data_IF_944062484268
#
_entry.id   IF_944062484268
#
_cell.length_a   1.000
_cell.length_b   1.000
_cell.length_c   1.000
_cell.angle_alpha   90.00
_cell.angle_beta   90.00
_cell.angle_gamma   90.00
#
_symmetry.space_group_name_H-M   'P 1'
#
loop_
_entity.id
_entity.type
_entity.pdbx_description
1 polymer ?
#
# COMPACT_ATOMS: atom_id res chain seq x y z
N UNK A 1 -15.14 40.41 -49.69
CA UNK A 1 -15.91 39.82 -48.93
C UNK A 1 -15.77 38.89 -47.58
N UNK A 2 -15.23 39.57 -47.07
CA UNK A 2 -15.94 39.98 -45.64
C UNK A 2 -16.40 38.61 -44.88
N UNK A 3 -15.59 38.05 -43.56
CA UNK A 3 -16.00 37.56 -42.51
C UNK A 3 -17.35 37.78 -41.66
N UNK A 4 -18.02 36.89 -40.85
CA UNK A 4 -18.61 36.75 -40.39
C UNK A 4 -18.69 35.74 -39.52
N UNK A 5 -18.18 35.39 -37.83
CA UNK A 5 -18.34 34.55 -36.74
C UNK A 5 -19.71 35.17 -36.25
N UNK A 6 -20.58 34.68 -35.52
CA UNK A 6 -21.60 35.26 -34.46
C UNK A 6 -22.36 33.78 -33.97
N UNK A 7 -22.13 34.20 -32.76
CA UNK A 7 -22.03 33.23 -31.13
C UNK A 7 -23.70 32.68 -30.88
N UNK A 8 -24.44 31.79 -30.68
CA UNK A 8 -25.56 31.94 -30.04
C UNK A 8 -25.88 30.82 -29.23
N UNK A 9 -25.66 30.64 -28.04
CA UNK A 9 -26.46 30.37 -27.17
C UNK A 9 -27.49 29.05 -27.02
N UNK A 10 -26.83 28.06 -25.89
CA UNK A 10 -26.69 26.51 -25.72
C UNK A 10 -28.40 26.67 -24.22
N UNK A 11 -29.73 27.24 -24.64
CA UNK A 11 -30.50 27.31 -23.52
C UNK A 11 -30.56 25.72 -22.64
N UNK A 12 -29.89 26.01 -21.77
CA UNK A 12 -30.86 25.16 -20.80
C UNK A 12 -31.66 24.86 -20.52
N UNK A 13 -32.18 23.49 -20.92
CA UNK A 13 -33.40 23.44 -20.49
C UNK A 13 -33.43 21.85 -19.32
N UNK A 14 -33.97 22.34 -17.70
CA UNK A 14 -34.14 21.98 -16.89
C UNK A 14 -35.24 21.00 -16.94
N UNK A 15 -35.26 19.62 -17.59
CA UNK A 15 -36.42 18.74 -17.34
C UNK A 15 -36.06 18.16 -16.01
N UNK A 16 -36.76 18.39 -15.00
CA UNK A 16 -37.08 17.56 -14.20
C UNK A 16 -37.99 16.36 -14.51
N UNK A 17 -37.11 15.27 -14.43
CA UNK A 17 -38.50 13.95 -14.13
C UNK A 17 -39.29 13.63 -13.21
N UNK A 18 -40.20 13.81 -12.84
CA UNK A 18 -41.49 13.54 -11.84
C UNK A 18 -41.76 11.85 -11.92
N UNK A 19 -40.74 11.34 -11.15
CA UNK A 19 -40.86 9.79 -10.95
C UNK A 19 -42.47 9.09 -10.62
N UNK A 20 -42.45 8.63 -11.72
CA UNK A 20 -44.17 8.54 -12.30
C UNK A 20 -44.10 6.66 -11.27
N UNK A 21 -44.94 6.89 -10.49
CA UNK A 21 -45.06 5.27 -10.38
C UNK A 21 -45.77 4.79 -11.27
N UNK A 22 -45.39 3.91 -11.63
CA UNK A 22 -46.06 2.71 -12.86
C UNK A 22 -46.19 1.22 -11.66
N UNK A 23 -47.46 1.35 -11.45
CA UNK A 23 -47.84 0.04 -11.16
C UNK A 23 -48.37 -0.34 -12.04
N UNK A 24 -47.69 -1.97 -12.83
CA UNK A 24 -47.64 -3.34 -13.42
C UNK A 24 -48.59 -4.21 -13.06
N UNK A 25 -49.50 -4.15 -14.09
CA UNK A 25 -50.50 -5.15 -13.63
C UNK A 25 -49.63 -6.73 -15.17
N UNK A 26 -49.67 -7.65 -13.86
CA UNK A 26 -48.97 -9.50 -14.93
C UNK A 26 -50.10 -9.63 -15.73
N UNK A 27 -49.91 -9.75 -17.42
CA UNK A 27 -50.50 -10.06 -17.82
C UNK A 27 -50.32 -11.63 -18.30
N UNK A 28 -51.17 -12.25 -19.02
CA UNK A 28 -51.30 -13.69 -19.32
C UNK A 28 -50.15 -13.61 -20.73
N UNK A 29 -49.22 -14.86 -20.29
CA UNK A 29 -48.08 -14.50 -21.09
C UNK A 29 -46.84 -14.17 -20.74
N UNK A 30 -46.91 -13.50 -19.65
CA UNK A 30 -45.45 -12.77 -18.71
C UNK A 30 -44.88 -14.22 -18.23
N UNK A 31 -43.19 -13.97 -18.86
CA UNK A 31 -42.46 -15.24 -18.18
C UNK A 31 -42.01 -15.01 -17.15
N UNK A 32 -42.75 -14.06 -15.79
CA UNK A 32 -41.36 -13.42 -14.58
C UNK A 32 -42.73 -14.31 -13.63
N UNK A 33 -41.49 -14.46 -12.69
CA UNK A 33 -41.57 -15.39 -11.63
C UNK A 33 -41.91 -16.53 -12.00
N UNK A 34 -42.25 -17.57 -12.88
CA UNK A 34 -42.47 -18.59 -13.62
C UNK A 34 -41.85 -19.84 -12.75
N UNK A 35 -42.69 -20.84 -11.97
CA UNK A 35 -41.94 -22.53 -11.88
C UNK A 35 -42.43 -23.70 -13.60
N UNK A 36 -42.00 -24.38 -13.08
CA UNK A 36 -41.86 -25.62 -14.10
C UNK A 36 -42.47 -26.52 -13.53
N UNK A 37 -43.01 -27.59 -14.05
CA UNK A 37 -44.43 -28.69 -13.57
C UNK A 37 -43.67 -29.69 -12.23
N UNK A 38 -41.90 -29.44 -12.06
CA UNK A 38 -41.21 -29.46 -10.76
C UNK A 38 -41.18 -29.09 -9.44
N UNK A 39 -42.08 -27.90 -9.62
CA UNK A 39 -41.79 -26.41 -8.86
C UNK A 39 -40.46 -25.77 -8.95
N UNK A 40 -39.52 -26.29 -10.35
CA UNK A 40 -38.51 -25.05 -9.82
C UNK A 40 -38.75 -23.94 -10.79
N UNK A 41 -38.01 -22.86 -10.29
CA UNK A 41 -38.02 -21.35 -10.83
C UNK A 41 -37.03 -21.16 -12.22
N UNK A 42 -37.85 -20.84 -12.85
CA UNK A 42 -37.03 -20.29 -14.76
C UNK A 42 -37.56 -19.17 -14.88
N UNK A 43 -36.43 -18.58 -15.99
CA UNK A 43 -36.64 -17.61 -16.29
C UNK A 43 -36.39 -16.19 -15.43
N UNK A 44 -37.02 -15.28 -16.21
CA UNK A 44 -36.59 -13.62 -14.74
C UNK A 44 -37.64 -14.25 -13.63
N UNK A 45 -36.76 -13.08 -12.78
CA UNK A 45 -37.59 -13.24 -11.23
C UNK A 45 -37.28 -11.49 -10.82
N UNK A 46 -38.53 -11.57 -10.04
CA UNK A 46 -38.61 -10.08 -9.87
C UNK A 46 -39.46 -10.38 -8.65
N UNK A 47 -38.64 -9.17 -7.52
CA UNK A 47 -39.40 -8.92 -6.59
C UNK A 47 -40.08 -7.50 -6.02
N UNK A 48 -40.70 -7.32 -5.48
CA UNK A 48 -41.14 -5.98 -4.93
C UNK A 48 -41.38 -5.26 -3.85
N UNK A 49 -41.10 -4.32 -3.12
CA UNK A 49 -41.23 -3.45 -2.03
C UNK A 49 -42.86 -3.45 -1.50
N UNK A 50 -43.18 -3.50 -0.49
CA UNK A 50 -44.47 -3.06 -0.32
C UNK A 50 -45.04 -1.66 -1.15
N UNK A 51 -44.71 -1.07 -1.65
CA UNK A 51 -44.91 0.15 -2.20
C UNK A 51 -45.00 -0.12 -3.92
N UNK A 52 -44.66 -1.32 -3.58
CA UNK A 52 -44.87 -1.63 -5.41
C UNK A 52 -43.43 -1.22 -6.55
N UNK A 53 -42.66 -1.12 -5.82
CA UNK A 53 -41.59 -0.47 -6.49
C UNK A 53 -40.36 -1.70 -6.62
N UNK A 54 -39.46 -2.15 -7.72
CA UNK A 54 -38.68 -3.07 -8.19
C UNK A 54 -37.93 -3.69 -6.86
N UNK A 55 -37.88 -4.63 -6.10
CA UNK A 55 -36.42 -4.65 -4.76
C UNK A 55 -35.24 -5.47 -5.32
N UNK A 56 -35.65 -6.54 -6.36
CA UNK A 56 -34.80 -7.11 -7.04
C UNK A 56 -35.38 -8.15 -8.29
N UNK A 57 -34.21 -8.27 -9.09
CA UNK A 57 -34.26 -8.82 -10.79
C UNK A 57 -33.32 -10.11 -10.97
N UNK A 58 -33.38 -11.12 -10.89
CA UNK A 58 -32.41 -11.93 -11.12
C UNK A 58 -32.82 -13.63 -12.67
N UNK A 59 -32.03 -13.69 -12.93
CA UNK A 59 -32.44 -15.10 -13.80
C UNK A 59 -32.45 -16.68 -13.27
N UNK A 60 -33.18 -17.55 -13.53
CA UNK A 60 -33.13 -18.85 -13.25
C UNK A 60 -33.01 -19.52 -13.95
N UNK A 61 -32.40 -20.55 -13.52
CA UNK A 61 -32.77 -22.32 -14.46
C UNK A 61 -32.62 -23.30 -13.40
N UNK A 62 -33.62 -24.10 -13.49
CA UNK A 62 -33.92 -24.85 -12.26
C UNK A 62 -33.33 -24.60 -10.93
N UNK A 63 -33.76 -23.70 -10.65
CA UNK A 63 -33.91 -22.79 -9.18
C UNK A 63 -32.47 -22.11 -9.04
N UNK A 64 -31.37 -22.67 -10.15
CA UNK A 64 -30.43 -22.09 -9.91
C UNK A 64 -30.24 -20.64 -10.44
N UNK A 65 -29.49 -19.85 -9.75
CA UNK A 65 -29.29 -18.33 -10.73
C UNK A 65 -28.43 -18.36 -12.10
N UNK A 66 -28.62 -17.22 -12.95
CA UNK A 66 -27.90 -17.49 -14.21
C UNK A 66 -27.70 -16.10 -13.99
N UNK A 67 -26.59 -15.77 -14.77
CA UNK A 67 -26.55 -14.34 -15.04
C UNK A 67 -26.13 -13.18 -13.95
N UNK A 68 -26.63 -12.45 -14.69
CA UNK A 68 -26.87 -10.63 -13.87
C UNK A 68 -28.11 -11.06 -12.57
N UNK A 69 -27.70 -10.72 -11.47
CA UNK A 69 -28.73 -10.41 -10.35
C UNK A 69 -28.55 -8.82 -9.63
N UNK A 70 -29.23 -8.70 -9.67
CA UNK A 70 -29.88 -6.87 -9.28
C UNK A 70 -30.33 -6.99 -7.88
N UNK A 71 -30.28 -5.99 -7.61
CA UNK A 71 -31.06 -5.82 -6.46
C UNK A 71 -31.00 -3.79 -5.86
N UNK A 72 -31.86 -3.14 -5.59
CA UNK A 72 -32.34 -1.95 -5.08
C UNK A 72 -32.40 -1.61 -3.88
N UNK A 73 -32.07 -0.69 -3.18
CA UNK A 73 -32.34 0.25 -2.62
C UNK A 73 -33.98 0.58 -2.54
N UNK A 74 -35.09 1.30 -1.60
CA UNK A 74 -35.94 1.78 -1.50
C UNK A 74 -35.78 3.10 -2.24
N UNK A 75 -35.02 4.00 -2.06
CA UNK A 75 -34.63 4.82 -2.99
C UNK A 75 -34.29 4.72 -4.41
N UNK A 76 -34.66 3.89 -5.06
CA UNK A 76 -34.41 3.45 -6.12
C UNK A 76 -33.35 3.01 -7.07
N UNK A 77 -32.09 3.37 -6.40
CA UNK A 77 -30.39 3.48 -6.38
C UNK A 77 -30.35 1.40 -6.58
N UNK A 78 -29.66 1.48 -7.34
CA UNK A 78 -28.63 -0.02 -7.16
C UNK A 78 -28.28 -0.22 -5.78
N UNK A 79 -28.08 -1.57 -5.28
CA UNK A 79 -27.60 -1.82 -3.86
C UNK A 79 -26.40 -2.57 -4.58
N UNK A 80 -26.79 -3.87 -5.28
CA UNK A 80 -25.76 -5.09 -5.60
C UNK A 80 -26.40 -4.97 -6.84
N UNK A 81 -25.07 -5.71 -7.40
CA UNK A 81 -24.97 -6.65 -9.22
C UNK A 81 -24.27 -7.98 -8.62
N UNK A 82 -24.84 -8.67 -8.92
CA UNK A 82 -24.16 -9.92 -9.13
C UNK A 82 -24.05 -10.89 -10.22
N UNK A 83 -23.40 -11.56 -10.38
CA UNK A 83 -22.83 -12.42 -11.82
C UNK A 83 -22.89 -13.70 -11.05
N UNK A 84 -23.72 -14.72 -11.61
CA UNK A 84 -24.59 -16.21 -11.03
C UNK A 84 -23.99 -17.40 -12.63
N UNK A 85 -23.27 -18.32 -12.31
CA UNK A 85 -23.11 -19.59 -13.52
C UNK A 85 -23.86 -20.33 -12.66
N UNK A 86 -24.51 -21.44 -13.07
CA UNK A 86 -25.33 -22.21 -12.35
C UNK A 86 -25.67 -22.35 -10.56
N UNK A 87 -25.83 -21.09 -10.42
CA UNK A 87 -26.17 -21.21 -8.63
C UNK A 87 -24.76 -20.39 -7.91
N UNK A 88 -23.80 -20.66 -8.32
CA UNK A 88 -22.78 -19.86 -7.99
C UNK A 88 -22.41 -18.84 -8.32
N UNK A 89 -21.31 -17.69 -7.77
CA UNK A 89 -21.05 -16.58 -8.17
C UNK A 89 -19.34 -16.72 -9.28
N UNK A 90 -19.63 -15.89 -10.53
CA UNK A 90 -19.06 -16.30 -11.30
C UNK A 90 -19.00 -15.03 -12.22
N UNK A 91 -18.26 -14.44 -11.89
CA UNK A 91 -18.00 -13.21 -12.13
C UNK A 91 -17.72 -12.19 -11.41
N UNK A 92 -17.65 -10.40 -11.25
CA UNK A 92 -17.68 -8.96 -10.28
C UNK A 92 -19.27 -9.43 -10.02
N UNK A 93 -18.60 -8.82 -8.70
CA UNK A 93 -20.00 -8.36 -7.15
C UNK A 93 -19.84 -6.85 -7.24
N UNK A 94 -20.47 -6.00 -7.80
CA UNK A 94 -20.62 -4.60 -7.33
C UNK A 94 -21.44 -4.44 -6.79
N UNK A 95 -21.21 -3.68 -5.13
CA UNK A 95 -21.56 -2.65 -4.85
C UNK A 95 -21.48 -1.48 -4.39
N UNK A 96 -23.06 -0.94 -4.03
CA UNK A 96 -23.36 0.60 -4.21
C UNK A 96 -24.15 1.40 -3.14
N UNK A 97 -23.34 2.77 -3.08
CA UNK A 97 -24.44 3.43 -1.74
C UNK A 97 -25.46 3.82 -1.77
N UNK A 98 -26.62 4.07 -0.82
CA UNK A 98 -27.75 4.37 -0.90
C UNK A 98 -27.94 6.15 -1.65
N UNK A 99 -27.28 6.68 -2.17
CA UNK A 99 -26.85 7.61 -2.93
C UNK A 99 -26.06 7.63 -4.44
N UNK A 100 -26.48 6.25 -4.93
CA UNK A 100 -25.98 5.56 -6.10
C UNK A 100 -24.64 5.58 -6.54
N UNK A 101 -23.50 5.90 -5.84
CA UNK A 101 -22.43 6.29 -6.13
C UNK A 101 -21.50 4.80 -5.75
N UNK A 102 -21.12 4.23 -6.45
CA UNK A 102 -20.36 2.42 -6.32
C UNK A 102 -19.37 2.25 -5.40
N UNK A 103 -18.91 1.73 -4.12
CA UNK A 103 -18.27 1.53 -3.43
C UNK A 103 -17.63 0.61 -2.75
N UNK A 104 -17.76 -0.64 -3.96
CA UNK A 104 -16.83 -1.44 -4.17
C UNK A 104 -16.93 -2.71 -5.02
N UNK A 105 -16.40 -3.35 -5.93
CA UNK A 105 -15.95 -4.62 -6.70
C UNK A 105 -14.95 -5.62 -6.19
N UNK A 106 -15.49 -7.04 -6.31
CA UNK A 106 -15.20 -8.01 -6.08
C UNK A 106 -15.43 -8.86 -7.09
N UNK A 107 -14.37 -10.04 -7.58
CA UNK A 107 -14.56 -10.96 -8.66
C UNK A 107 -14.69 -12.02 -8.00
N UNK A 108 -15.06 -13.13 -8.49
CA UNK A 108 -15.45 -14.62 -7.86
C UNK A 108 -15.25 -15.30 -9.03
N UNK A 109 -15.05 -16.45 -8.88
CA UNK A 109 -15.01 -17.97 -10.20
C UNK A 109 -15.81 -18.75 -9.32
N UNK A 110 -16.05 -19.77 -9.93
CA UNK A 110 -17.12 -20.55 -9.21
C UNK A 110 -17.24 -20.86 -7.56
N UNK A 111 -17.72 -19.60 -7.17
CA UNK A 111 -17.87 -19.26 -5.79
C UNK A 111 -16.39 -18.87 -5.05
N UNK A 112 -15.53 -19.02 -5.74
CA UNK A 112 -14.61 -18.23 -5.10
C UNK A 112 -13.51 -17.40 -5.41
N UNK A 113 -13.42 -16.22 -4.52
CA UNK A 113 -12.67 -14.88 -4.74
C UNK A 113 -11.52 -15.24 -5.67
N UNK A 114 -11.54 -14.67 -7.25
CA UNK A 114 -10.66 -14.56 -8.12
C UNK A 114 -10.38 -13.51 -9.28
N UNK A 115 -9.66 -12.85 -8.61
CA UNK A 115 -9.78 -11.34 -9.81
C UNK A 115 -9.59 -10.12 -9.16
N UNK A 116 -9.39 -8.76 -9.58
CA UNK A 116 -9.46 -7.60 -9.10
C UNK A 116 -10.77 -7.10 -7.71
N UNK A 117 -10.10 -6.91 -6.74
CA UNK A 117 -10.60 -6.62 -5.44
C UNK A 117 -10.17 -4.65 -5.84
N UNK A 118 -11.83 -3.78 -5.70
CA UNK A 118 -11.87 -2.11 -5.87
C UNK A 118 -12.10 -1.90 -4.42
N UNK A 119 -12.29 -1.25 -3.90
CA UNK A 119 -12.77 -0.29 -3.35
C UNK A 119 -12.57 1.51 -3.76
N UNK A 120 -13.69 2.35 -3.52
CA UNK A 120 -13.68 3.48 -3.40
C UNK A 120 -13.85 4.54 -2.67
N UNK A 121 -13.25 5.87 -3.01
CA UNK A 121 -13.90 7.12 -1.66
C UNK A 121 -15.07 7.60 -2.49
N UNK A 122 -15.92 8.26 -1.65
CA UNK A 122 -16.79 9.29 -1.36
C UNK A 122 -16.79 9.59 -2.91
N UNK A 123 -15.78 10.42 -3.43
CA UNK A 123 -15.19 11.01 -4.45
C UNK A 123 -14.83 10.20 -5.91
N UNK A 124 -15.25 8.95 -5.68
CA UNK A 124 -15.56 7.87 -6.99
C UNK A 124 -13.93 7.41 -7.02
N UNK A 125 -12.45 7.94 -6.83
CA UNK A 125 -11.74 8.04 -6.50
C UNK A 125 -11.29 6.37 -6.19
N UNK A 126 -10.36 5.47 -6.72
CA UNK A 126 -10.06 4.52 -5.97
C UNK A 126 -9.58 4.43 -4.43
N UNK A 127 -10.04 3.70 -3.70
CA UNK A 127 -9.66 4.02 -1.83
C UNK A 127 -8.41 2.91 -1.97
N UNK A 128 -8.98 1.34 -2.47
CA UNK A 128 -7.83 0.42 -2.23
C UNK A 128 -8.41 -0.24 -3.33
N UNK A 129 -7.11 -1.75 -3.75
CA UNK A 129 -6.98 -2.10 -5.02
C UNK A 129 -6.39 -3.33 -4.34
N UNK A 130 -6.61 -4.69 -4.67
CA UNK A 130 -5.87 -6.04 -4.26
C UNK A 130 -6.41 -7.22 -5.30
N UNK A 131 -5.04 -7.83 -5.74
CA UNK A 131 -5.49 -9.04 -6.70
C UNK A 131 -5.75 -10.26 -6.14
N UNK A 132 -6.53 -11.37 -6.42
CA UNK A 132 -7.02 -12.64 -5.29
C UNK A 132 -6.95 -14.03 -5.74
N UNK A 133 -6.04 -14.79 -5.90
CA UNK A 133 -6.31 -15.70 -6.22
C UNK A 133 -6.50 -16.72 -5.44
N UNK A 134 -7.56 -17.96 -5.86
CA UNK A 134 -8.49 -19.11 -5.05
C UNK A 134 -8.66 -18.67 -3.77
N UNK A 135 -8.97 -17.58 -3.35
CA UNK A 135 -9.59 -16.92 -2.21
C UNK A 135 -8.43 -15.92 -1.14
N UNK A 136 -7.02 -15.97 -1.66
CA UNK A 136 -6.22 -15.42 -0.95
C UNK A 136 -5.55 -14.52 -1.86
N UNK A 137 -5.32 -13.07 -1.36
CA UNK A 137 -4.89 -12.25 -2.19
C UNK A 137 -3.08 -12.18 -2.55
N UNK A 138 -2.95 -12.06 -3.46
CA UNK A 138 -2.18 -12.49 -4.34
C UNK A 138 -0.85 -11.23 -4.53
N UNK A 139 -0.27 -11.41 -4.15
CA UNK A 139 0.82 -9.85 -4.24
C UNK A 139 0.56 -9.05 -3.33
N UNK A 140 0.02 -7.54 -3.94
CA UNK A 140 -0.25 -6.29 -3.22
C UNK A 140 -1.75 -6.20 -2.96
N UNK A 141 -2.15 -5.33 -1.86
CA UNK A 141 -2.80 -4.65 -1.21
C UNK A 141 -2.80 -3.09 -1.35
N UNK A 142 -3.23 -2.49 -2.12
CA UNK A 142 -2.67 -0.97 -2.06
C UNK A 142 -4.01 -0.36 -1.78
N UNK A 143 -3.49 1.34 -1.57
CA UNK A 143 -4.71 1.74 0.04
C UNK A 143 -4.08 3.22 -0.64
N UNK A 144 -4.92 3.86 -1.10
CA UNK A 144 -4.37 5.38 -1.53
C UNK A 144 -5.92 6.66 -1.12
N UNK A 145 -5.24 7.43 -0.55
CA UNK A 145 -5.93 8.66 -0.01
C UNK A 145 -7.22 9.00 -0.90
N UNK A 146 -8.24 10.00 -0.02
CA UNK A 146 -8.92 10.69 -1.03
C UNK A 146 -8.20 11.57 -2.01
N UNK A 147 -7.76 12.05 -2.34
CA UNK A 147 -6.90 12.73 -3.36
C UNK A 147 -6.01 12.06 -4.89
N UNK A 148 -6.11 10.78 -4.42
CA UNK A 148 -5.85 9.50 -5.60
C UNK A 148 -4.17 9.54 -5.07
N UNK A 149 -3.37 9.92 -4.21
CA UNK A 149 -2.05 9.57 -3.27
C UNK A 149 -1.94 8.30 -3.05
N UNK A 150 -0.71 7.23 -3.22
CA UNK A 150 -0.61 6.28 -2.88
C UNK A 150 -0.58 6.42 -0.68
N UNK A 151 -0.94 5.75 -0.05
CA UNK A 151 -1.38 5.61 1.54
C UNK A 151 -0.52 4.55 1.69
N UNK A 152 -0.56 3.03 1.63
CA UNK A 152 -0.04 2.26 2.36
C UNK A 152 -0.16 1.00 1.33
N UNK A 153 0.82 -0.23 1.25
CA UNK A 153 1.14 -1.77 0.16
C UNK A 153 1.19 -2.53 2.27
N UNK A 154 -0.06 -3.65 1.70
CA UNK A 154 0.22 -4.57 2.54
C UNK A 154 0.58 -5.83 1.21
N UNK A 155 1.05 -7.10 1.86
CA UNK A 155 1.60 -7.81 1.20
C UNK A 155 1.53 -9.64 1.54
N UNK A 156 0.82 -10.48 1.10
CA UNK A 156 0.64 -11.90 1.86
C UNK A 156 2.08 -12.46 1.95
N UNK A 157 2.00 -12.98 2.74
CA UNK A 157 3.20 -13.69 3.30
C UNK A 157 3.16 -15.25 2.47
N UNK A 158 2.19 -15.45 1.92
CA UNK A 158 1.53 -16.90 1.90
C UNK A 158 2.22 -17.25 0.76
N UNK A 159 2.98 -16.08 -0.51
CA UNK A 159 3.55 -16.75 -1.57
C UNK A 159 4.99 -16.81 -1.15
N UNK A 160 6.18 -17.19 -1.98
CA UNK A 160 7.85 -17.53 -1.98
C UNK A 160 7.67 -15.96 -2.16
N UNK A 161 8.42 -15.03 -1.16
CA UNK A 161 9.34 -13.81 -1.41
C UNK A 161 10.32 -13.82 -2.50
N UNK A 162 9.16 -12.62 -3.73
CA UNK A 162 10.51 -12.65 -4.79
C UNK A 162 11.33 -11.18 -4.75
N UNK A 163 12.10 -11.64 -4.30
CA UNK A 163 13.04 -10.11 -4.14
C UNK A 163 13.97 -9.43 -5.85
N UNK A 164 13.60 -10.43 -6.86
CA UNK A 164 13.74 -10.31 -8.29
C UNK A 164 13.79 -8.57 -8.39
N UNK A 165 14.35 -8.10 -9.67
CA UNK A 165 14.07 -6.78 -9.47
C UNK A 165 12.91 -6.72 -10.45
N UNK A 166 12.02 -5.83 -10.19
CA UNK A 166 10.93 -5.13 -10.74
C UNK A 166 11.33 -3.72 -11.59
N UNK A 167 11.54 -3.96 -12.75
CA UNK A 167 12.10 -2.87 -13.46
C UNK A 167 11.22 -1.84 -14.21
N UNK A 168 9.81 -3.04 -14.40
CA UNK A 168 8.42 -2.02 -14.42
C UNK A 168 8.06 -1.25 -14.23
N UNK A 169 7.87 -1.68 -12.53
CA UNK A 169 6.94 -0.64 -11.99
C UNK A 169 7.99 0.19 -11.16
N UNK A 170 8.76 1.16 -11.79
CA UNK A 170 9.51 1.92 -10.91
C UNK A 170 8.87 3.36 -10.16
N UNK A 171 8.06 3.43 -10.95
CA UNK A 171 7.47 4.69 -10.18
C UNK A 171 6.83 4.94 -8.34
N UNK A 172 6.34 4.12 -8.58
CA UNK A 172 5.67 4.02 -7.29
C UNK A 172 6.97 3.52 -6.01
N UNK A 173 8.10 3.20 -6.63
CA UNK A 173 9.24 2.79 -5.70
C UNK A 173 9.87 3.52 -4.42
N UNK A 174 9.46 4.19 -3.47
CA UNK A 174 10.09 4.95 -2.80
C UNK A 174 11.62 5.12 -2.42
N UNK A 175 12.13 3.74 -2.15
CA UNK A 175 13.78 3.55 -1.88
C UNK A 175 14.32 4.03 -3.19
N UNK A 176 13.97 3.14 -4.44
CA UNK A 176 14.26 3.37 -5.55
C UNK A 176 14.39 5.23 -5.77
N UNK A 177 13.18 5.95 -6.15
CA UNK A 177 13.30 7.40 -6.22
C UNK A 177 14.02 7.97 -5.62
N UNK A 178 14.08 7.49 -4.03
CA UNK A 178 15.10 8.36 -3.16
C UNK A 178 16.34 8.32 -3.93
N UNK A 179 16.86 6.87 -3.91
CA UNK A 179 18.38 6.83 -4.27
C UNK A 179 18.52 7.47 -5.85
N UNK A 180 17.70 7.38 -6.68
CA UNK A 180 17.39 7.61 -7.92
C UNK A 180 17.74 9.35 -7.75
N UNK A 181 17.25 9.98 -7.13
CA UNK A 181 17.45 11.56 -6.97
C UNK A 181 18.27 12.03 -6.25
N UNK A 182 18.95 11.50 -5.59
CA UNK A 182 20.01 11.34 -4.36
C UNK A 182 21.46 10.85 -5.16
N UNK A 183 22.14 11.33 -6.31
CA UNK A 183 23.36 10.80 -6.98
C UNK A 183 24.53 10.88 -6.55
N UNK A 184 24.75 11.63 -5.47
CA UNK A 184 26.18 12.61 -4.56
C UNK A 184 25.92 11.38 -3.68
N UNK A 185 25.22 10.50 -3.01
CA UNK A 185 25.69 9.97 -2.18
C UNK A 185 26.58 8.74 -2.65
N UNK A 186 27.64 8.96 -2.30
CA UNK A 186 28.71 7.62 -2.84
C UNK A 186 29.50 6.96 -2.04
N UNK A 187 30.19 5.86 -1.71
CA UNK A 187 30.58 4.72 -0.67
C UNK A 187 29.54 5.20 0.37
N UNK A 188 29.00 4.88 0.39
CA UNK A 188 27.78 4.59 1.67
C UNK A 188 27.81 3.41 2.42
N UNK A 189 27.49 2.85 3.39
CA UNK A 189 27.12 1.96 3.97
C UNK A 189 25.33 1.95 3.95
N UNK A 190 24.93 0.84 3.07
CA UNK A 190 23.14 0.46 3.18
C UNK A 190 23.05 -0.21 3.96
N UNK A 191 21.93 0.33 5.17
CA UNK A 191 21.90 -0.36 6.73
C UNK A 191 20.33 -0.57 5.83
N UNK A 192 19.75 -2.19 6.13
CA UNK A 192 18.30 -1.96 5.86
C UNK A 192 17.62 -3.30 6.57
N UNK A 193 16.02 -2.59 6.87
CA UNK A 193 15.18 -3.25 7.56
C UNK A 193 14.71 -4.44 6.61
N UNK A 194 14.81 -5.66 7.31
CA UNK A 194 14.12 -6.74 6.59
C UNK A 194 13.22 -7.91 7.93
N UNK A 195 12.19 -6.98 8.59
CA UNK A 195 11.24 -7.25 8.94
C UNK A 195 10.32 -7.41 7.69
N UNK A 196 9.12 -8.10 8.27
CA UNK A 196 8.16 -8.36 7.30
C UNK A 196 7.56 -7.33 6.65
N UNK A 197 7.32 -6.44 7.55
CA UNK A 197 6.76 -5.25 6.67
C UNK A 197 7.54 -4.63 5.48
N UNK A 198 8.25 -4.47 5.75
CA UNK A 198 9.89 -4.31 4.83
C UNK A 198 10.35 -5.05 3.47
N UNK A 199 9.80 -6.05 3.44
CA UNK A 199 10.18 -7.17 1.73
C UNK A 199 9.08 -6.19 0.39
N UNK A 200 8.52 -5.55 1.13
CA UNK A 200 8.41 -4.56 -0.48
C UNK A 200 9.57 -3.61 -0.63
N UNK A 201 9.99 -3.05 -0.10
CA UNK A 201 11.07 -2.04 -0.12
C UNK A 201 12.43 -2.27 -0.25
N UNK A 202 12.78 -3.72 0.46
CA UNK A 202 13.59 -4.59 0.42
C UNK A 202 13.89 -4.95 -1.45
N UNK A 203 12.97 -5.45 -1.85
CA UNK A 203 12.51 -5.74 -3.42
C UNK A 203 13.10 -4.23 -4.40
N UNK A 204 12.77 -3.40 -3.72
CA UNK A 204 13.09 -2.01 -4.81
C UNK A 204 14.74 -1.27 -4.35
N UNK A 205 15.48 -2.11 -3.70
CA UNK A 205 16.88 -2.09 -3.80
C UNK A 205 17.16 -3.16 -4.86
N UNK A 206 17.45 -3.98 -4.67
CA UNK A 206 17.36 -4.96 -5.63
C UNK A 206 17.19 -4.21 -7.20
N UNK A 207 16.21 -3.81 -7.50
CA UNK A 207 15.82 -2.86 -8.68
C UNK A 207 16.99 -1.45 -9.07
N UNK A 208 17.15 -1.29 -8.18
CA UNK A 208 18.09 0.19 -7.88
C UNK A 208 19.52 -0.82 -8.26
N UNK A 209 19.88 -1.70 -7.25
CA UNK A 209 21.03 -2.05 -7.94
C UNK A 209 21.43 -2.59 -9.20
N UNK A 210 20.10 -3.33 -9.68
CA UNK A 210 20.00 -3.71 -11.34
C UNK A 210 20.76 -2.63 -12.37
N UNK A 211 19.79 -2.02 -11.91
CA UNK A 211 19.32 -0.58 -12.73
C UNK A 211 20.82 0.28 -12.73
N UNK A 212 21.03 0.59 -11.63
CA UNK A 212 22.51 1.87 -11.17
C UNK A 212 23.59 1.65 -10.73
N UNK A 213 23.55 0.03 -9.99
CA UNK A 213 24.90 -0.12 -8.92
C UNK A 213 25.65 -0.80 -9.92
N UNK A 214 25.28 -1.65 -10.67
CA UNK A 214 26.38 -3.01 -11.32
C UNK A 214 26.94 -1.90 -12.17
N UNK A 215 26.58 -0.62 -12.83
CA UNK A 215 27.52 -0.12 -13.43
C UNK A 215 28.66 0.78 -12.83
N UNK A 216 28.72 0.78 -11.61
CA UNK A 216 29.83 1.46 -11.00
C UNK A 216 30.36 0.52 -10.08
N UNK A 217 31.76 0.48 -10.58
CA UNK A 217 33.11 -0.25 -10.29
C UNK A 217 33.24 -0.26 -8.58
N UNK A 218 32.76 0.85 -7.64
CA UNK A 218 32.96 0.70 -6.34
C UNK A 218 32.44 -0.20 -5.92
N UNK A 219 33.02 -0.64 -4.50
CA UNK A 219 32.19 -1.61 -3.90
C UNK A 219 31.42 -1.27 -2.63
N UNK A 220 30.22 -1.88 -2.50
CA UNK A 220 29.48 -1.07 -1.57
C UNK A 220 28.95 -2.27 -0.61
N UNK A 221 28.70 -1.97 0.74
CA UNK A 221 28.29 -2.63 1.93
C UNK A 221 26.75 -2.15 2.01
N UNK A 222 25.79 -3.37 1.94
CA UNK A 222 24.86 -3.92 2.61
C UNK A 222 25.01 -4.45 3.73
N UNK A 223 24.04 -4.25 4.95
CA UNK A 223 23.80 -4.58 6.02
C UNK A 223 22.04 -4.50 6.25
N UNK A 224 22.23 -6.16 6.42
CA UNK A 224 20.29 -6.13 6.80
C UNK A 224 20.28 -6.60 8.54
N UNK A 225 18.99 -6.37 8.65
CA UNK A 225 18.82 -6.55 10.21
C UNK A 225 17.26 -7.47 10.06
N UNK A 226 17.04 -8.30 11.16
CA UNK A 226 15.57 -8.94 11.15
C UNK A 226 15.29 -8.99 12.73
N UNK A 227 15.51 -8.25 13.10
CA UNK A 227 15.15 -8.03 15.10
C UNK A 227 15.62 -9.07 15.56
N UNK A 228 16.67 -10.06 15.46
CA UNK A 228 17.33 -10.60 15.99
C UNK A 228 17.35 -12.43 16.22
N UNK A 229 16.91 -12.59 15.26
CA UNK A 229 16.82 -14.28 14.69
C UNK A 229 15.73 -14.65 14.70
N UNK A 230 14.53 -14.54 14.79
CA UNK A 230 12.88 -15.07 16.08
C UNK A 230 13.57 -15.14 17.21
N UNK A 231 14.16 -14.89 18.11
CA UNK A 231 14.72 -14.29 19.23
C UNK A 231 13.41 -13.70 20.20
N UNK A 232 13.13 -14.69 21.34
CA UNK A 232 12.37 -14.30 22.27
C UNK A 232 12.59 -12.26 22.75
N UNK A 233 11.38 -11.55 22.93
CA UNK A 233 11.97 -10.63 23.39
C UNK A 233 12.57 -10.29 24.19
N UNK A 234 11.97 -11.35 25.16
CA UNK A 234 13.27 -11.06 26.47
C UNK A 234 14.37 -10.93 26.77
N UNK A 235 15.11 -11.81 25.82
CA UNK A 235 16.37 -12.02 25.62
C UNK A 235 17.18 -10.92 24.31
N UNK A 236 15.97 -10.37 23.69
CA UNK A 236 16.40 -8.89 23.13
C UNK A 236 17.11 -7.92 23.60
N UNK A 237 18.25 -7.52 24.34
CA UNK A 237 19.31 -7.06 25.22
C UNK A 237 19.99 -6.08 24.09
N UNK A 238 20.19 -5.06 24.31
CA UNK A 238 20.48 -3.80 23.49
C UNK A 238 22.07 -3.91 23.85
N UNK A 239 22.42 -4.07 22.81
CA UNK A 239 23.96 -4.45 22.11
C UNK A 239 24.29 -5.71 21.48
N UNK A 240 23.42 -6.48 22.01
CA UNK A 240 23.76 -7.70 21.58
C UNK A 240 22.37 -8.45 21.27
N UNK A 241 21.22 -7.89 20.38
CA UNK A 241 20.51 -8.48 19.54
C UNK A 241 20.92 -9.65 18.28
N UNK A 242 21.46 -9.29 18.20
CA UNK A 242 22.05 -10.50 16.75
C UNK A 242 20.91 -9.91 15.66
N UNK A 243 21.01 -10.85 14.44
CA UNK A 243 19.73 -10.94 13.65
C UNK A 243 20.81 -9.77 12.51
N UNK A 244 21.85 -9.63 12.68
CA UNK A 244 22.16 -8.65 11.75
C UNK A 244 23.45 -9.47 10.56
N UNK A 245 23.25 -9.21 9.12
CA UNK A 245 23.83 -9.84 7.88
C UNK A 245 24.78 -8.80 7.32
N UNK A 246 26.31 -8.99 7.81
CA UNK A 246 26.48 -8.03 6.03
C UNK A 246 26.63 -8.81 4.65
N UNK A 247 26.61 -7.61 3.85
CA UNK A 247 26.54 -8.53 2.16
C UNK A 247 27.67 -7.23 1.92
N UNK A 248 28.70 -7.93 1.32
CA UNK A 248 29.58 -7.14 0.02
C UNK A 248 29.39 -7.37 -1.31
N UNK A 249 28.00 -6.81 -1.54
CA UNK A 249 27.21 -7.38 -3.33
C UNK A 249 28.01 -6.82 -4.48
N UNK A 250 28.26 -8.00 -4.89
CA UNK A 250 29.37 -7.03 -6.49
C UNK A 250 28.21 -7.45 -7.63
N UNK A 251 26.92 -8.31 -7.17
CA UNK A 251 26.01 -9.22 -8.28
C UNK A 251 24.37 -8.47 -7.33
N UNK A 252 23.59 -8.61 -8.40
CA UNK A 252 22.12 -8.57 -7.63
C UNK A 252 22.04 -10.05 -7.01
N UNK A 253 22.59 -11.02 -7.33
CA UNK A 253 22.80 -12.64 -6.32
C UNK A 253 23.15 -12.69 -5.15
N UNK A 254 24.25 -11.55 -5.05
CA UNK A 254 24.84 -11.53 -3.64
C UNK A 254 23.65 -11.00 -3.06
N UNK A 255 23.18 -10.04 -3.25
CA UNK A 255 22.38 -9.07 -2.39
C UNK A 255 21.09 -10.07 -1.89
N UNK A 256 20.06 -10.41 -3.34
CA UNK A 256 18.98 -11.61 -3.12
C UNK A 256 19.42 -12.19 -1.78
N UNK A 257 20.41 -13.44 -2.39
CA UNK A 257 20.71 -14.27 -1.32
C UNK A 257 21.02 -13.90 0.18
N UNK A 258 21.77 -12.66 0.27
CA UNK A 258 21.99 -12.10 1.27
C UNK A 258 20.25 -11.69 2.25
N UNK A 259 19.64 -11.09 1.42
CA UNK A 259 18.11 -10.74 1.89
C UNK A 259 17.27 -12.11 2.32
N UNK A 260 17.16 -13.00 1.46
CA UNK A 260 16.89 -14.90 1.76
C UNK A 260 17.08 -14.97 2.77
N UNK A 261 18.66 -14.77 3.08
CA UNK A 261 19.25 -15.54 4.67
C UNK A 261 18.63 -14.85 5.69
N UNK A 262 18.92 -13.81 5.75
CA UNK A 262 18.31 -12.70 6.27
C UNK A 262 16.61 -13.17 6.95
N UNK A 263 16.17 -12.92 6.07
CA UNK A 263 14.54 -13.41 6.34
C UNK A 263 14.51 -15.21 6.84
N UNK A 264 15.17 -15.75 6.01
CA UNK A 264 15.61 -17.18 6.51
C UNK A 264 15.53 -17.74 8.18
N UNK A 265 16.13 -16.52 8.64
CA UNK A 265 16.65 -16.80 9.76
C UNK A 265 15.89 -16.22 10.88
N UNK A 266 14.87 -15.22 10.63
CA UNK A 266 14.05 -14.11 11.43
C UNK A 266 13.43 -13.64 10.70
N UNK A 267 12.28 -13.58 10.51
CA UNK A 267 10.90 -12.67 10.01
C UNK A 267 11.13 -11.28 10.46
N UNK A 268 11.35 -11.32 11.69
CA UNK A 268 10.81 -10.26 12.81
C UNK A 268 9.63 -9.63 12.60
N UNK A 269 9.43 -8.33 13.02
CA UNK A 269 8.21 -7.49 13.05
C UNK A 269 7.62 -7.51 13.96
N UNK A 270 8.46 -7.62 15.50
CA UNK A 270 7.99 -6.98 16.59
C UNK A 270 8.87 -5.93 16.53
N UNK A 271 7.85 -4.46 17.26
CA UNK A 271 8.40 -3.76 17.22
C UNK A 271 9.02 -3.39 19.10
N UNK A 272 9.79 -3.01 19.76
CA UNK A 272 10.98 -1.95 19.22
C UNK A 272 12.10 -2.88 18.38
N UNK A 273 12.92 -2.25 17.37
CA UNK A 273 14.12 -2.99 16.68
C UNK A 273 15.33 -2.52 17.06
N UNK A 274 16.15 -3.18 16.08
CA UNK A 274 17.53 -3.03 16.70
C UNK A 274 18.73 -2.38 15.59
N UNK A 275 18.10 -1.05 15.42
CA UNK A 275 18.42 -0.33 13.78
C UNK A 275 20.01 0.31 14.63
N UNK A 276 20.43 1.11 16.11
CA UNK A 276 21.42 1.15 15.97
C UNK A 276 22.79 0.30 15.66
N UNK A 277 22.33 -0.95 16.28
CA UNK A 277 23.34 -2.18 16.19
C UNK A 277 23.54 -2.23 14.94
N UNK A 278 22.82 -2.39 13.91
CA UNK A 278 23.18 -2.55 12.44
C UNK A 278 24.10 -1.93 12.05
N UNK A 279 23.74 -0.52 12.27
CA UNK A 279 24.36 0.40 11.57
C UNK A 279 25.72 0.62 12.40
N UNK A 280 26.01 0.42 13.40
CA UNK A 280 27.22 0.14 13.89
C UNK A 280 28.06 -1.42 13.69
N UNK A 281 27.26 -1.93 13.55
CA UNK A 281 27.96 -3.77 12.53
C UNK A 281 28.72 -3.01 11.36
N UNK A 282 27.95 -2.28 10.57
CA UNK A 282 28.28 -1.89 9.34
C UNK A 282 29.96 -1.40 9.28
N UNK A 283 29.61 -0.26 10.51
CA UNK A 283 30.84 0.90 10.21
C UNK A 283 31.83 0.17 11.24
N UNK A 284 31.89 -0.86 11.52
CA UNK A 284 33.05 -2.01 11.49
C UNK A 284 33.55 -2.33 10.41
N UNK A 285 32.70 -2.84 9.65
CA UNK A 285 33.19 -2.80 8.25
C UNK A 285 33.72 -2.59 7.30
N UNK A 286 33.48 -1.02 7.32
CA UNK A 286 34.18 0.02 6.41
C UNK A 286 35.40 1.07 6.67
N UNK A 287 35.95 1.47 5.92
CA UNK A 287 36.84 2.64 6.64
C UNK A 287 36.57 3.28 5.80
N UNK A 288 36.15 4.67 7.07
CA UNK A 288 36.10 5.89 6.60
C UNK A 288 34.76 5.98 5.75
N UNK A 289 33.21 5.51 6.03
CA UNK A 289 32.66 5.78 4.91
C UNK A 289 31.85 7.12 5.09
N UNK A 290 31.43 7.92 3.80
CA UNK A 290 31.00 9.60 3.90
C UNK A 290 29.62 9.19 4.68
N UNK A 291 28.41 8.85 4.41
CA UNK A 291 27.63 8.30 5.09
C UNK A 291 27.13 7.17 5.42
N UNK A 292 25.70 7.08 6.19
CA UNK A 292 25.18 5.78 5.75
C UNK A 292 23.85 5.91 5.93
N UNK A 293 23.37 5.09 4.74
CA UNK A 293 21.91 5.26 4.33
C UNK A 293 20.85 3.96 5.13
N UNK A 294 20.36 4.71 6.10
CA UNK A 294 19.25 3.84 6.60
C UNK A 294 18.28 3.89 5.83
N UNK A 295 17.52 2.42 5.37
CA UNK A 295 15.95 2.07 5.31
C UNK A 295 15.00 1.15 6.04
N UNK A 296 14.30 2.19 6.91
CA UNK A 296 13.66 1.25 7.44
C UNK A 296 11.96 1.73 8.09
N UNK A 297 11.33 0.78 8.56
CA UNK A 297 10.08 1.16 8.85
C UNK A 297 9.31 2.43 9.86
N UNK A 298 8.67 3.40 9.65
CA UNK A 298 8.72 4.63 10.42
C UNK A 298 7.62 3.73 11.63
N UNK A 299 6.46 2.62 11.25
CA UNK A 299 5.94 2.50 12.51
C UNK A 299 6.36 1.81 13.10
N UNK A 300 7.81 1.32 13.71
CA UNK A 300 8.99 0.56 14.27
C UNK A 300 9.65 1.30 14.64
N UNK A 301 9.63 1.13 16.16
CA UNK A 301 10.13 2.21 17.06
C UNK A 301 12.06 1.65 17.18
N UNK A 302 12.96 2.29 18.12
CA UNK A 302 14.25 1.94 18.23
C UNK A 302 14.44 1.63 19.16
N UNK A 303 14.55 0.42 19.65
CA UNK A 303 15.17 -0.32 20.66
C UNK A 303 16.61 0.13 21.09
N UNK A 304 17.67 -0.17 20.31
CA UNK A 304 18.67 0.45 20.64
C UNK A 304 19.27 2.15 20.21
N UNK A 305 18.11 3.12 20.51
CA UNK A 305 18.45 3.88 19.99
C UNK A 305 19.42 4.87 21.59
N UNK A 306 19.42 4.23 22.95
CA UNK A 306 20.71 4.34 23.82
C UNK A 306 22.14 4.43 23.15
N UNK A 307 22.47 3.52 22.06
CA UNK A 307 23.51 3.39 20.95
C UNK A 307 23.78 4.67 20.40
N UNK A 308 22.59 5.41 20.11
CA UNK A 308 23.09 6.77 18.52
C UNK A 308 24.52 6.79 19.06
N UNK A 309 24.69 7.73 20.06
CA UNK A 309 25.81 8.59 20.43
C UNK A 309 27.18 7.79 19.92
N UNK A 310 27.32 6.56 19.44
CA UNK A 310 27.97 5.97 18.84
C UNK A 310 29.13 6.32 17.43
N UNK A 311 27.51 6.61 16.61
CA UNK A 311 27.47 7.02 15.19
C UNK A 311 28.03 8.14 15.11
N UNK A 312 29.08 8.37 14.21
CA UNK A 312 29.62 9.86 14.02
C UNK A 312 29.82 9.93 12.85
N UNK A 313 29.11 9.45 11.84
CA UNK A 313 28.98 9.56 10.16
C UNK A 313 27.57 10.24 10.08
N UNK A 314 27.23 10.85 9.07
CA UNK A 314 25.79 10.81 8.91
C UNK A 314 24.94 10.08 8.35
N UNK A 315 23.52 10.08 8.96
CA UNK A 315 22.97 8.36 8.63
C UNK A 315 21.35 9.44 7.78
N UNK A 316 21.37 9.08 6.99
CA UNK A 316 20.26 9.41 5.47
C UNK A 316 19.36 8.19 5.95
N UNK A 317 18.26 8.93 6.29
CA UNK A 317 17.29 8.21 6.62
C UNK A 317 16.27 7.91 5.63
N UNK A 318 16.14 6.94 4.85
CA UNK A 318 14.87 6.61 3.99
C UNK A 318 13.85 6.08 4.63
N UNK A 319 12.88 6.66 5.21
CA UNK A 319 11.63 6.23 5.88
C UNK A 319 10.64 5.40 4.78
N UNK A 320 10.28 4.15 5.10
CA UNK A 320 9.30 3.72 4.22
C UNK A 320 8.13 3.94 4.90
N UNK A 321 6.93 3.71 4.38
CA UNK A 321 5.76 3.90 5.16
C UNK A 321 4.87 5.01 5.33
N UNK A 322 5.76 6.07 4.71
CA UNK A 322 5.59 7.55 4.58
C UNK A 322 4.71 8.18 3.60
N UNK A 323 3.67 9.05 4.29
CA UNK A 323 3.04 9.64 2.98
C UNK A 323 2.60 11.42 3.53
N UNK A 324 2.34 11.37 2.36
CA UNK A 324 2.02 13.38 2.76
C UNK A 324 0.77 13.13 4.30
N UNK A 325 0.94 13.88 4.93
CA UNK A 325 -0.33 14.09 5.98
C UNK A 325 0.21 13.12 7.07
N UNK A 326 1.45 12.27 7.19
CA UNK A 326 1.23 11.20 8.16
C UNK A 326 2.66 11.77 8.92
N UNK A 327 2.67 11.04 10.39
CA UNK A 327 3.61 11.31 11.63
C UNK A 327 4.65 10.74 11.10
N UNK A 328 5.97 11.17 11.20
CA UNK A 328 7.46 10.70 11.42
C UNK A 328 7.65 10.31 12.75
N UNK A 329 8.10 9.19 12.65
CA UNK A 329 8.87 8.12 14.17
C UNK A 329 9.61 9.25 14.75
N UNK A 330 10.02 9.88 15.77
CA UNK A 330 10.47 10.89 16.32
C UNK A 330 12.31 10.21 16.12
N UNK A 331 12.11 8.75 16.72
CA UNK A 331 13.35 7.79 16.81
C UNK A 331 14.22 8.23 15.85
N UNK A 332 14.00 8.29 14.21
CA UNK A 332 14.38 8.14 13.16
C UNK A 332 14.69 10.32 12.76
N UNK A 333 13.87 10.29 13.59
CA UNK A 333 14.60 12.48 13.39
C UNK A 333 15.21 12.70 14.09
N UNK A 334 14.94 11.70 15.46
CA UNK A 334 16.86 12.03 16.39
C UNK A 334 17.77 11.49 15.91
N UNK A 335 17.94 9.91 15.12
CA UNK A 335 18.80 9.67 14.22
C UNK A 335 19.57 10.38 13.21
N UNK A 336 18.37 11.18 12.46
CA UNK A 336 18.85 11.84 11.64
C UNK A 336 19.52 13.13 12.13
N UNK A 337 18.89 14.03 13.36
CA UNK A 337 19.44 15.15 13.67
C UNK A 337 20.96 15.29 14.18
N UNK A 338 20.92 13.96 15.33
CA UNK A 338 22.07 13.53 16.05
C UNK A 338 23.14 13.44 15.03
N UNK A 339 23.14 12.78 13.82
CA UNK A 339 24.23 12.49 13.04
C UNK A 339 24.54 13.34 12.32
N UNK A 340 23.92 14.75 12.12
CA UNK A 340 23.98 15.61 11.33
C UNK A 340 23.63 15.02 9.43
N UNK A 341 22.76 14.03 9.64
CA UNK A 341 22.03 13.11 8.65
C UNK A 341 20.97 13.55 8.08
N UNK A 342 19.80 13.23 7.43
CA UNK A 342 18.87 13.15 7.13
C UNK A 342 17.72 12.59 6.91
N UNK A 343 16.41 13.29 6.84
CA UNK A 343 15.19 12.30 6.67
C UNK A 343 14.64 12.22 4.79
N UNK A 344 14.31 11.46 4.56
CA UNK A 344 14.25 10.86 2.97
C UNK A 344 12.52 10.15 2.68
N UNK A 345 11.74 11.06 2.46
CA UNK A 345 10.19 9.88 2.27
C UNK A 345 10.06 10.04 0.71
N UNK A 346 8.61 9.52 0.00
CA UNK A 346 8.88 9.18 -1.66
C UNK A 346 8.48 11.02 -1.56
N UNK A 347 7.89 11.32 -1.26
CA UNK A 347 7.56 13.02 -1.33
C UNK A 347 8.65 13.75 -1.02
N UNK A 348 9.41 13.55 0.17
CA UNK A 348 10.37 15.09 0.07
C UNK A 348 11.66 14.56 0.93
N UNK A 349 12.31 15.71 0.44
CA UNK A 349 13.87 15.42 1.31
C UNK A 349 14.22 16.42 2.17
N UNK A 350 14.20 16.12 3.30
CA UNK A 350 14.51 16.89 5.09
C UNK A 350 15.75 17.25 5.24
N UNK A 351 16.69 18.12 4.53
CA UNK A 351 17.83 18.35 5.14
C UNK A 351 18.50 19.12 6.39
N UNK A 352 16.93 20.10 6.49
CA UNK A 352 17.46 21.04 7.63
C UNK A 352 17.13 21.32 8.97
N UNK A 353 17.26 19.73 9.18
CA UNK A 353 16.89 18.90 10.71
C UNK A 353 17.59 19.84 11.80
N UNK A 354 19.19 20.11 11.34
CA UNK A 354 20.27 20.46 12.25
C UNK A 354 20.02 21.99 12.33
N UNK A 355 19.45 22.28 11.29
CA UNK A 355 19.23 24.23 11.66
C UNK A 355 17.77 24.27 12.21
N UNK A 356 17.54 23.40 12.97
CA UNK A 356 16.15 23.85 13.71
C UNK A 356 16.42 24.43 15.50
N UNK A 357 16.02 25.09 16.08
CA UNK A 357 16.23 26.00 16.95
C UNK A 357 15.53 25.39 18.30
N UNK A 358 16.18 25.39 19.29
CA UNK A 358 15.94 24.46 20.37
C UNK A 358 14.46 25.05 21.15
N UNK A 359 13.76 24.63 21.76
CA UNK A 359 12.58 24.70 22.07
C UNK A 359 11.54 25.92 21.04
N UNK A 360 11.75 25.89 19.86
CA UNK A 360 11.05 26.62 18.91
C UNK A 360 10.19 25.10 18.14
N UNK A 361 8.97 25.66 17.48
CA UNK A 361 8.19 24.51 16.78
C UNK A 361 8.77 24.65 16.05
N UNK A 362 8.87 23.40 15.02
CA UNK A 362 8.62 23.58 13.29
C UNK A 362 8.01 21.67 12.59
N UNK A 363 7.44 22.40 12.09
CA UNK A 363 6.55 21.34 11.18
C UNK A 363 7.42 20.47 10.32
N UNK A 364 6.72 18.78 9.97
CA UNK A 364 7.40 18.33 9.09
C UNK A 364 5.63 17.07 9.26
N UNK A 365 5.22 17.22 7.27
CA UNK A 365 3.95 16.36 7.35
C UNK A 365 2.64 16.89 8.11
N UNK A 366 2.79 17.84 8.33
CA UNK A 366 1.70 18.25 9.17
C UNK A 366 1.93 18.54 10.14
N UNK A 367 2.62 17.51 11.01
CA UNK A 367 2.81 17.59 12.32
C UNK A 367 3.96 18.42 12.98
N UNK A 368 3.65 19.21 14.16
CA UNK A 368 4.78 19.89 14.94
C UNK A 368 5.49 18.96 15.99
N UNK A 369 6.68 19.60 15.64
CA UNK A 369 7.64 19.13 16.83
C UNK A 369 8.27 20.11 17.21
N UNK A 370 9.39 19.98 18.15
CA UNK A 370 9.87 20.19 19.16
C UNK A 370 11.33 20.09 19.79
N UNK A 371 12.63 20.41 19.55
CA UNK A 371 13.70 19.77 19.97
C UNK A 371 13.85 20.28 21.57
N UNK A 372 13.44 19.31 22.10
CA UNK A 372 13.68 19.94 23.87
C UNK A 372 14.65 18.49 24.61
N UNK A 373 15.73 19.46 25.24
CA UNK A 373 16.53 18.81 25.91
C UNK A 373 17.72 17.64 24.72
N UNK A 374 17.78 18.55 23.55
CA UNK A 374 18.43 18.16 22.65
C UNK A 374 18.22 16.67 21.85
N UNK A 375 16.73 16.80 21.72
CA UNK A 375 16.18 15.59 21.09
C UNK A 375 14.76 16.00 20.96
N UNK A 376 14.57 15.70 19.55
CA UNK A 376 13.49 15.75 18.93
C UNK A 376 12.27 15.27 19.73
N UNK A 377 10.80 16.05 19.56
CA UNK A 377 9.73 15.43 20.16
C UNK A 377 8.55 15.92 19.52
N UNK A 378 7.35 14.90 19.14
CA UNK A 378 6.39 15.20 18.91
C UNK A 378 5.63 16.50 19.84
N UNK A 379 4.85 17.55 19.13
CA UNK A 379 4.66 18.56 20.15
C UNK A 379 3.41 18.29 20.22
#
# INVERSE_FOLDING_TARGET
MRFLLLIGFLMINSLFIKAQLISYSIHQGDTINTIDKDTLKQGVWRTFWPNGKLSSEAVYRDNKKQGLDISWYHSGCVKQETYYNNGQLDGPVTFYSKNCAKEFIENYKNGVKEGLELSYHSNGRIKAEGYYKKGNLDGVYKVYTKTGKFDFESRTTTGPIEFEADVEDTVNNSVYQILKRNPKWKKNIIVTDLTSSMYPYAKQINTWLKLFFINDTAQQYFVFFNDGDNKRDADKKIGVTGGIYVCRAKTCDDLVNSMKLTIKKGAGGDSPENVVEAILTGLKKVRKPDNVILIADNWAKVRDIALLARIKVPVRVILCGVYEGMEINTDYLNIAYKTKGSIHTIEQDITELINQTSNKKFNINGFDYIIKNGSIRAN
#
